data_IF_519689308266
#
_entry.id   IF_519689308266
#
_cell.length_a   1.000
_cell.length_b   1.000
_cell.length_c   1.000
_cell.angle_alpha   90.00
_cell.angle_beta   90.00
_cell.angle_gamma   90.00
#
_symmetry.space_group_name_H-M   'P 1'
#
loop_
_entity.id
_entity.type
_entity.pdbx_description
1 polymer ?
#
# COMPACT_ATOMS: atom_id res chain seq x y z
N UNK A 1 17.97 12.52 6.95
CA UNK A 1 17.94 11.37 6.21
C UNK A 1 19.79 11.03 6.60
N UNK A 2 20.16 10.34 6.71
CA UNK A 2 21.69 9.15 7.40
C UNK A 2 22.66 9.93 6.15
N UNK A 3 22.39 10.18 4.84
CA UNK A 3 23.30 10.89 4.14
C UNK A 3 23.69 12.14 4.01
N UNK A 4 23.08 12.78 4.58
CA UNK A 4 23.11 14.26 5.27
C UNK A 4 23.39 14.37 6.62
N UNK A 5 24.16 13.82 7.04
CA UNK A 5 24.65 13.46 8.34
C UNK A 5 26.43 13.47 8.57
N UNK A 6 26.38 14.70 9.25
CA UNK A 6 28.03 14.96 9.30
C UNK A 6 28.54 13.76 9.68
N UNK A 7 27.94 12.28 10.48
CA UNK A 7 29.05 11.33 10.93
C UNK A 7 28.58 10.49 9.80
N UNK A 8 27.70 10.14 9.26
CA UNK A 8 27.44 9.28 8.29
C UNK A 8 27.79 10.00 6.86
N UNK A 9 27.48 10.73 6.51
CA UNK A 9 27.85 11.03 5.32
C UNK A 9 28.53 10.52 4.39
N UNK A 10 29.61 10.32 4.89
CA UNK A 10 30.81 9.71 4.32
C UNK A 10 30.87 7.73 4.20
N UNK A 11 30.15 7.54 5.10
CA UNK A 11 30.22 5.93 4.93
C UNK A 11 29.50 5.37 4.22
N UNK A 12 29.73 4.21 3.44
CA UNK A 12 28.70 3.14 3.20
C UNK A 12 27.33 2.64 3.33
N UNK A 13 25.98 3.50 2.90
CA UNK A 13 24.93 3.04 3.23
C UNK A 13 23.97 2.41 2.15
N UNK A 14 23.36 1.34 2.55
CA UNK A 14 22.60 0.41 1.83
C UNK A 14 21.03 0.70 2.52
N UNK A 15 20.28 1.03 1.92
CA UNK A 15 18.65 0.56 2.35
C UNK A 15 18.39 -0.66 1.73
N UNK A 16 17.35 -1.51 3.22
CA UNK A 16 17.25 -3.04 2.35
C UNK A 16 16.08 -2.50 3.14
N UNK A 17 14.95 -3.19 2.47
CA UNK A 17 13.80 -3.09 2.42
C UNK A 17 13.32 -4.27 3.74
N UNK A 18 11.81 -4.40 4.04
CA UNK A 18 11.76 -5.40 4.95
C UNK A 18 11.40 -6.33 4.27
N UNK A 19 11.25 -7.37 4.21
CA UNK A 19 10.69 -8.66 3.55
C UNK A 19 8.93 -9.04 4.37
N UNK A 20 8.41 -9.89 3.21
CA UNK A 20 7.05 -10.35 3.20
C UNK A 20 7.04 -11.55 3.01
N UNK A 21 6.06 -12.02 3.98
CA UNK A 21 5.67 -13.59 3.19
C UNK A 21 4.91 -14.00 2.14
N UNK A 22 5.20 -14.12 1.27
CA UNK A 22 4.66 -14.87 0.17
C UNK A 22 3.82 -15.94 0.00
N UNK A 23 3.91 -16.73 1.06
CA UNK A 23 3.23 -17.83 1.42
C UNK A 23 1.15 -17.39 2.17
N UNK A 24 1.67 -16.65 2.71
CA UNK A 24 0.27 -15.46 3.19
C UNK A 24 -0.02 -14.57 2.16
N UNK A 25 0.76 -13.41 1.71
CA UNK A 25 0.45 -12.48 0.91
C UNK A 25 0.34 -12.58 -0.31
N UNK A 26 -0.51 -13.29 -0.92
CA UNK A 26 -0.57 -13.84 -2.52
C UNK A 26 -2.27 -13.52 -3.12
N UNK A 27 -2.33 -13.70 -4.18
CA UNK A 27 -3.72 -13.04 -5.01
C UNK A 27 -4.95 -14.52 -4.24
N UNK A 28 -5.92 -14.10 -3.85
CA UNK A 28 -7.02 -15.28 -3.28
C UNK A 28 -8.42 -14.58 -4.69
N UNK A 29 -8.74 -15.60 -4.94
CA UNK A 29 -10.42 -15.33 -5.80
C UNK A 29 -11.11 -14.17 -4.90
N UNK A 30 -11.19 -12.92 -5.54
CA UNK A 30 -12.07 -11.89 -5.08
C UNK A 30 -13.40 -12.03 -4.32
N UNK A 31 -13.97 -13.17 -5.55
CA UNK A 31 -15.35 -13.60 -5.16
C UNK A 31 -15.34 -14.23 -3.71
N UNK A 32 -14.62 -15.42 -3.86
CA UNK A 32 -14.84 -15.91 -2.38
C UNK A 32 -13.64 -14.72 -1.20
N UNK A 33 -12.81 -14.26 -1.40
CA UNK A 33 -12.33 -12.99 -0.62
C UNK A 33 -13.56 -12.55 0.44
N UNK A 34 -14.58 -11.67 -0.34
CA UNK A 34 -15.70 -11.02 -0.36
C UNK A 34 -16.77 -11.99 0.16
N UNK A 35 -17.09 -13.40 0.22
CA UNK A 35 -17.60 -14.06 0.60
C UNK A 35 -17.49 -14.31 2.00
N UNK A 36 -16.28 -14.55 2.37
CA UNK A 36 -15.49 -14.55 3.53
C UNK A 36 -15.50 -13.31 4.33
N UNK A 37 -15.12 -12.08 4.08
CA UNK A 37 -15.54 -11.14 4.65
C UNK A 37 -16.72 -10.58 4.63
N UNK A 38 -17.75 -11.53 3.96
CA UNK A 38 -19.37 -10.35 3.96
C UNK A 38 -19.55 -9.22 3.75
N UNK A 39 -18.67 -9.36 2.26
CA UNK A 39 -18.83 -8.33 0.89
C UNK A 39 -19.64 -8.91 -0.07
N UNK A 40 -19.92 -7.66 -0.66
CA UNK A 40 -20.34 -8.18 -1.99
C UNK A 40 -19.35 -7.85 -3.30
N UNK A 41 -19.19 -8.81 -3.86
CA UNK A 41 -18.33 -9.29 -5.11
C UNK A 41 -18.71 -8.55 -6.26
N UNK A 42 -20.09 -7.97 -6.42
CA UNK A 42 -20.73 -7.09 -7.39
C UNK A 42 -19.98 -5.36 -7.09
N UNK A 43 -19.67 -5.37 -6.11
CA UNK A 43 -19.19 -3.84 -5.73
C UNK A 43 -17.35 -3.57 -5.91
N UNK A 44 -17.22 -2.57 -6.00
CA UNK A 44 -15.72 -1.72 -6.03
C UNK A 44 -15.37 -1.39 -4.88
N UNK A 45 -14.05 -2.01 -4.13
CA UNK A 45 -13.73 -1.45 -2.69
C UNK A 45 -12.38 -0.71 -3.14
N UNK A 46 -12.69 0.14 -2.36
CA UNK A 46 -11.44 1.34 -2.18
C UNK A 46 -11.08 1.02 -0.76
N UNK A 47 -9.97 0.50 -0.23
CA UNK A 47 -9.20 0.08 0.68
C UNK A 47 -8.52 1.35 2.10
N UNK A 48 -8.66 1.63 2.39
CA UNK A 48 -7.94 2.38 3.65
C UNK A 48 -7.28 1.32 4.56
N UNK A 49 -5.73 1.31 4.96
CA UNK A 49 -5.34 0.54 5.73
C UNK A 49 -4.50 1.81 6.83
N UNK A 50 -5.01 1.48 8.03
CA UNK A 50 -4.07 2.56 8.97
C UNK A 50 -4.61 2.08 10.78
N UNK A 51 -3.40 1.42 11.53
CA UNK A 51 -3.65 1.70 12.59
C UNK A 51 -3.63 3.35 13.06
N UNK A 52 -4.96 3.20 13.78
CA UNK A 52 -5.05 4.47 14.68
C UNK A 52 -5.91 5.45 13.12
N UNK A 53 -6.52 4.98 12.29
CA UNK A 53 -6.98 5.30 11.42
C UNK A 53 -7.27 7.13 11.88
N UNK A 54 -8.04 7.60 11.95
CA UNK A 54 -8.78 9.07 12.19
C UNK A 54 -7.69 9.57 13.20
N UNK A 55 -7.27 8.66 14.45
CA UNK A 55 -6.75 9.12 15.51
C UNK A 55 -5.19 9.59 15.26
N UNK A 56 -4.90 8.57 13.59
CA UNK A 56 -3.12 9.05 13.90
C UNK A 56 -3.18 10.01 12.52
N UNK A 57 -2.50 11.27 13.17
CA UNK A 57 -2.62 12.44 11.96
C UNK A 57 -1.96 12.34 10.91
N UNK A 58 -0.56 11.37 10.88
CA UNK A 58 -0.33 11.29 9.85
C UNK A 58 -0.58 10.12 8.55
N UNK A 59 -1.67 9.41 8.98
CA UNK A 59 -2.17 8.53 7.92
C UNK A 59 -3.26 9.55 6.94
N UNK A 60 -3.15 10.33 7.05
CA UNK A 60 -4.03 11.08 6.20
C UNK A 60 -5.44 10.93 5.81
N UNK A 61 -5.95 10.61 6.47
CA UNK A 61 -7.64 10.54 6.68
C UNK A 61 -8.33 11.02 6.15
N UNK A 62 -8.35 12.77 6.80
CA UNK A 62 -9.04 14.12 6.35
C UNK A 62 -8.64 14.08 4.73
N UNK A 63 -7.44 13.85 3.78
CA UNK A 63 -7.42 13.69 2.41
C UNK A 63 -7.92 12.92 1.89
N UNK A 64 -7.91 11.65 2.65
CA UNK A 64 -9.01 10.37 1.93
C UNK A 64 -10.44 10.38 1.82
N UNK A 65 -10.62 11.12 3.34
CA UNK A 65 -12.46 11.62 3.08
C UNK A 65 -12.82 12.80 1.76
N UNK A 66 -11.53 13.64 1.57
CA UNK A 66 -11.78 14.53 1.09
C UNK A 66 -11.91 14.14 -0.39
N UNK A 67 -10.83 13.40 -0.68
CA UNK A 67 -10.79 12.57 -1.83
C UNK A 67 -12.09 11.79 -2.48
N UNK A 68 -12.47 10.96 -1.87
CA UNK A 68 -13.61 10.66 -2.10
C UNK A 68 -14.76 11.12 -1.90
N UNK A 69 -14.95 12.43 -1.02
CA UNK A 69 -16.01 13.53 -1.54
C UNK A 69 -15.92 14.06 -3.37
N UNK A 70 -14.63 13.81 -4.39
CA UNK A 70 -14.73 13.93 -5.39
C UNK A 70 -15.05 12.93 -6.26
N UNK A 71 -15.08 12.02 -5.93
CA UNK A 71 -15.86 10.94 -6.59
C UNK A 71 -16.76 10.75 -6.99
N UNK A 72 -17.18 10.48 -8.45
CA UNK A 72 -18.32 10.39 -8.87
C UNK A 72 -18.49 9.06 -9.33
N UNK A 73 -18.63 8.11 -8.58
CA UNK A 73 -18.98 6.49 -8.75
C UNK A 73 -19.61 5.76 -8.15
N UNK A 74 -20.66 5.17 -8.86
CA UNK A 74 -21.45 4.43 -8.46
C UNK A 74 -21.28 3.05 -8.16
N UNK A 75 -21.48 2.12 -7.55
CA UNK A 75 -21.32 0.66 -6.91
C UNK A 75 -20.04 0.55 -6.50
N UNK A 76 -19.60 1.67 -5.45
CA UNK A 76 -18.24 1.82 -5.08
C UNK A 76 -18.12 2.10 -3.67
N UNK A 77 -17.42 1.67 -2.55
CA UNK A 77 -17.44 1.37 -0.94
C UNK A 77 -16.25 1.51 -0.86
N UNK A 78 -16.11 2.14 0.59
CA UNK A 78 -14.68 2.35 1.23
C UNK A 78 -14.28 1.60 2.57
N UNK A 79 -14.18 1.07 2.34
CA UNK A 79 -13.33 0.03 3.78
C UNK A 79 -12.09 0.58 4.16
N UNK A 80 -12.28 0.65 5.99
CA UNK A 80 -11.28 1.06 6.87
C UNK A 80 -10.89 0.02 7.69
N UNK A 81 -9.58 -0.05 7.35
CA UNK A 81 -9.49 -1.15 8.33
C UNK A 81 -7.86 -0.46 9.68
N UNK A 82 -8.15 -0.91 10.50
CA UNK A 82 -7.54 -0.27 11.78
C UNK A 82 -8.42 1.03 12.57
N UNK A 83 -9.78 1.06 12.07
CA UNK A 83 -9.96 2.22 12.66
C UNK A 83 -11.73 2.08 12.86
N UNK A 84 -12.44 2.77 13.66
CA UNK A 84 -13.75 3.00 13.55
C UNK A 84 -14.46 3.98 12.68
N UNK A 85 -15.02 3.71 11.94
CA UNK A 85 -16.27 4.93 10.90
C UNK A 85 -16.78 5.63 11.84
N UNK A 86 -16.98 6.74 12.01
CA UNK A 86 -18.61 7.27 12.65
C UNK A 86 -19.18 7.88 11.78
N UNK A 87 -20.47 8.55 12.30
CA UNK A 87 -21.58 8.86 11.18
C UNK A 87 -21.10 10.40 10.26
N UNK A 88 -20.73 10.81 10.98
CA UNK A 88 -20.11 12.17 10.44
C UNK A 88 -18.81 11.99 9.61
N UNK A 89 -18.24 10.91 9.50
CA UNK A 89 -16.82 10.70 8.34
C UNK A 89 -17.76 10.17 6.90
N UNK A 90 -19.39 10.09 6.45
CA UNK A 90 -19.72 10.06 5.15
C UNK A 90 -19.28 11.07 4.58
N UNK A 91 -18.70 10.26 3.25
CA UNK A 91 -17.86 11.20 2.17
C UNK A 91 -18.33 10.95 0.45
N UNK A 92 -19.63 11.14 0.78
CA UNK A 92 -20.39 10.68 -0.65
C UNK A 92 -21.01 9.81 -1.25
N UNK A 93 -20.28 8.75 -0.16
CA UNK A 93 -20.06 7.14 -0.48
C UNK A 93 -20.14 6.54 0.39
N UNK A 94 -20.32 5.51 0.47
CA UNK A 94 -20.39 4.28 1.54
C UNK A 94 -19.11 4.03 2.18
N UNK A 95 -19.10 4.34 3.54
CA UNK A 95 -17.65 3.62 4.28
C UNK A 95 -17.88 2.40 5.42
N UNK A 96 -17.27 1.61 5.25
CA UNK A 96 -17.67 0.31 6.07
C UNK A 96 -16.20 0.47 6.91
N UNK A 97 -16.55 0.18 8.17
CA UNK A 97 -15.37 -0.57 9.09
C UNK A 97 -14.81 -1.56 8.92
N UNK A 98 -14.13 -1.97 8.55
CA UNK A 98 -13.75 -3.69 9.02
C UNK A 98 -12.92 -3.68 10.28
N UNK A 99 -12.71 -3.31 10.89
CA UNK A 99 -12.46 -3.45 12.75
C UNK A 99 -10.96 -3.25 12.52
N UNK A 100 -10.57 -4.08 13.47
CA UNK A 100 -8.58 -4.91 13.53
C UNK A 100 -8.68 -6.67 13.34
N UNK A 101 -7.89 -6.87 12.20
CA UNK A 101 -7.59 -8.21 12.06
C UNK A 101 -6.52 -8.80 12.78
N UNK A 102 -6.26 -9.43 13.26
CA UNK A 102 -5.42 -9.92 13.91
C UNK A 102 -4.53 -11.11 13.47
N UNK A 103 -4.68 -11.40 12.18
CA UNK A 103 -4.26 -12.27 11.53
C UNK A 103 -3.75 -11.71 9.82
N UNK A 104 -2.62 -12.41 9.66
CA UNK A 104 -2.20 -11.83 7.96
C UNK A 104 -3.27 -12.70 7.29
N UNK A 105 -3.67 -13.52 7.33
CA UNK A 105 -4.41 -14.38 6.45
C UNK A 105 -5.97 -13.75 6.20
N UNK A 106 -6.59 -13.03 6.94
CA UNK A 106 -7.69 -12.17 6.86
C UNK A 106 -7.37 -10.79 6.29
N UNK A 107 -6.19 -9.99 6.36
CA UNK A 107 -5.74 -9.43 5.44
C UNK A 107 -5.47 -9.58 4.28
N UNK A 108 -4.42 -10.41 3.91
CA UNK A 108 -4.47 -11.13 2.30
C UNK A 108 -5.59 -10.95 1.96
N UNK A 109 -6.50 -11.56 2.58
CA UNK A 109 -8.38 -11.27 1.77
C UNK A 109 -8.79 -10.38 1.40
N UNK A 110 -8.46 -9.49 2.75
CA UNK A 110 -8.96 -7.91 2.35
C UNK A 110 -8.11 -7.30 1.23
N UNK A 111 -7.09 -7.31 1.33
CA UNK A 111 -6.03 -6.76 0.41
C UNK A 111 -6.89 -7.73 -1.27
N UNK A 112 -7.24 -8.84 -1.10
CA UNK A 112 -7.50 -9.56 -2.51
C UNK A 112 -8.98 -9.13 -3.29
N UNK A 113 -9.66 -8.51 -1.95
CA UNK A 113 -11.04 -8.34 -2.25
C UNK A 113 -11.02 -6.60 -2.53
N UNK A 114 -10.11 -5.72 -2.15
CA UNK A 114 -10.56 -4.78 -2.44
C UNK A 114 -9.39 -4.20 -4.18
N UNK A 115 -10.15 -3.28 -4.82
CA UNK A 115 -9.86 -2.83 -6.16
C UNK A 115 -8.45 -2.04 -6.24
N UNK A 116 -8.41 -0.76 -4.80
CA UNK A 116 -7.06 -0.41 -4.57
C UNK A 116 -6.94 -0.23 -3.39
N UNK A 117 -5.85 -0.39 -2.93
CA UNK A 117 -5.05 0.29 -1.66
C UNK A 117 -5.46 1.93 -1.94
N UNK A 118 -5.39 2.66 -1.04
CA UNK A 118 -5.21 4.37 -0.62
C UNK A 118 -4.10 4.58 0.50
N UNK A 119 -2.87 5.19 0.56
CA UNK A 119 -2.12 5.34 1.36
C UNK A 119 -2.14 6.40 0.98
N UNK A 120 -2.90 7.64 1.84
CA UNK A 120 -2.49 9.12 1.90
C UNK A 120 -1.83 9.48 2.71
N UNK A 121 -0.64 8.90 3.40
CA UNK A 121 0.03 9.00 4.55
C UNK A 121 1.05 10.18 4.43
N UNK A 122 1.17 11.00 5.53
CA UNK A 122 2.01 12.61 5.61
C UNK A 122 3.58 11.86 5.76
N UNK A 123 3.47 11.05 6.17
CA UNK A 123 5.28 10.74 6.87
C UNK A 123 5.16 8.70 6.60
N UNK A 124 5.80 8.69 5.81
CA UNK A 124 6.03 6.98 5.71
C UNK A 124 6.99 6.43 5.33
N UNK A 125 8.01 5.87 6.00
CA UNK A 125 9.20 5.49 6.05
C UNK A 125 9.37 3.98 4.99
N UNK A 126 8.23 3.07 4.94
CA UNK A 126 8.41 2.11 4.32
C UNK A 126 7.40 2.01 3.15
N UNK A 127 6.07 1.79 3.97
CA UNK A 127 5.03 1.45 3.10
C UNK A 127 4.73 -0.62 3.06
N UNK A 128 5.03 -1.04 4.01
CA UNK A 128 4.85 -2.28 4.21
C UNK A 128 2.78 -3.01 4.16
N UNK A 129 1.77 -2.17 3.88
CA UNK A 129 0.46 -2.18 3.34
C UNK A 129 0.59 -1.66 2.08
N UNK A 130 1.86 -1.47 1.43
CA UNK A 130 1.54 -1.53 -0.10
C UNK A 130 2.62 -2.70 -1.01
N UNK A 131 3.25 -3.10 0.14
CA UNK A 131 3.80 -4.43 -0.12
C UNK A 131 3.08 -5.40 -0.13
N UNK A 132 2.26 -5.15 1.11
CA UNK A 132 1.29 -6.60 1.21
C UNK A 132 0.19 -6.17 0.23
N UNK A 133 -0.30 -5.26 -0.18
CA UNK A 133 -1.45 -5.13 -1.90
C UNK A 133 -1.00 -5.56 -2.27
N UNK A 134 0.31 -5.01 -3.15
CA UNK A 134 1.45 -5.59 -4.11
C UNK A 134 1.47 -6.71 -4.25
N UNK A 135 1.49 -7.92 -3.33
CA UNK A 135 1.36 -9.18 -3.27
C UNK A 135 0.45 -9.61 -3.46
N UNK A 136 -0.75 -9.36 -2.80
CA UNK A 136 -1.67 -10.03 -3.16
C UNK A 136 -2.67 -9.46 -4.92
N UNK A 137 -1.93 -8.61 -5.44
CA UNK A 137 -2.20 -7.71 -6.69
C UNK A 137 -3.06 -6.91 -6.55
N UNK A 138 -3.12 -6.02 -5.86
CA UNK A 138 -3.88 -4.77 -5.42
C UNK A 138 -3.33 -3.86 -5.98
N UNK A 139 -3.72 -2.81 -6.71
CA UNK A 139 -3.06 -1.82 -6.95
C UNK A 139 -3.20 -0.50 -5.68
N UNK A 140 -1.89 0.11 -5.53
CA UNK A 140 -1.79 1.22 -4.88
C UNK A 140 -1.40 2.53 -5.31
N UNK A 141 -2.56 3.61 -4.25
CA UNK A 141 -2.70 4.95 -4.73
C UNK A 141 -1.58 5.86 -3.09
N UNK A 142 -0.87 6.70 -3.49
CA UNK A 142 -0.21 6.92 -2.43
C UNK A 142 0.09 8.41 -2.98
N UNK A 143 0.55 9.05 -1.95
CA UNK A 143 1.40 9.91 -1.70
C UNK A 143 2.71 10.27 -2.04
N UNK A 144 3.48 11.08 -3.17
CA UNK A 144 4.58 11.38 -3.11
C UNK A 144 5.59 11.94 -1.89
N UNK A 145 5.64 10.82 -0.74
CA UNK A 145 6.81 11.09 0.59
C UNK A 145 6.94 9.74 1.03
N UNK A 146 7.89 10.44 2.11
CA UNK A 146 8.97 9.39 1.77
C UNK A 146 9.33 7.95 1.46
N UNK A 147 8.81 7.03 1.74
CA UNK A 147 9.65 5.65 1.23
C UNK A 147 8.26 5.18 -0.03
N UNK A 148 7.16 5.79 0.01
CA UNK A 148 6.01 5.20 -0.79
C UNK A 148 6.68 5.61 -2.40
N UNK A 149 7.69 6.49 -3.10
CA UNK A 149 8.09 6.27 -3.91
C UNK A 149 9.30 5.49 -4.51
N UNK A 150 9.60 4.67 -3.47
CA UNK A 150 10.06 3.34 -3.52
C UNK A 150 9.79 2.57 -4.52
N UNK A 151 8.89 2.47 -3.81
CA UNK A 151 7.44 0.82 -4.17
C UNK A 151 6.29 1.52 -5.40
N UNK A 152 5.93 2.65 -5.49
CA UNK A 152 4.63 2.66 -6.54
C UNK A 152 5.66 3.54 -7.67
N UNK A 153 5.88 3.15 -8.68
CA UNK A 153 6.06 3.09 -9.50
C UNK A 153 4.40 4.47 -10.79
N UNK A 154 4.68 5.89 -10.63
CA UNK A 154 3.73 6.01 -11.21
C UNK A 154 3.04 5.67 -12.66
N UNK A 155 1.82 5.08 -12.69
CA UNK A 155 1.47 4.58 -14.02
C UNK A 155 1.32 3.18 -14.03
N UNK A 156 2.40 2.46 -13.35
CA UNK A 156 2.63 1.30 -13.31
C UNK A 156 2.38 0.34 -12.46
N UNK A 157 2.92 0.65 -10.95
CA UNK A 157 2.61 -0.44 -9.85
C UNK A 157 1.65 0.49 -9.06
N UNK A 158 0.75 1.13 -9.42
CA UNK A 158 -0.38 2.28 -8.99
C UNK A 158 -0.34 3.77 -9.05
N UNK A 159 -0.05 4.77 -8.90
CA UNK A 159 -0.60 6.40 -8.69
C UNK A 159 0.01 6.91 -8.01
N UNK A 160 0.97 7.76 -7.82
CA UNK A 160 1.79 8.52 -6.71
C UNK A 160 1.01 10.13 -7.01
N UNK A 161 0.22 10.17 -6.14
CA UNK A 161 -0.36 11.90 -6.33
C UNK A 161 0.52 12.64 -5.42
N UNK A 162 0.14 13.94 -6.20
CA UNK A 162 0.86 15.22 -5.01
C UNK A 162 0.81 15.16 -3.80
N UNK A 163 1.55 15.04 -2.65
CA UNK A 163 1.82 15.85 -1.54
C UNK A 163 0.66 16.56 -1.08
N UNK A 164 -0.33 15.96 -0.36
CA UNK A 164 -1.18 16.63 0.46
C UNK A 164 -2.58 17.11 -0.70
N UNK A 165 -2.43 16.55 -2.07
CA UNK A 165 -3.67 17.51 -2.93
C UNK A 165 -4.55 16.02 -3.14
N UNK A 166 -5.57 16.07 -2.25
CA UNK A 166 -7.12 15.34 -2.48
C UNK A 166 -7.70 15.01 -3.37
N UNK A 167 -7.22 15.97 -4.79
CA UNK A 167 -7.59 16.17 -6.22
C UNK A 167 -6.79 14.95 -6.92
N UNK A 168 -5.34 15.23 -6.67
CA UNK A 168 -4.43 14.29 -7.12
C UNK A 168 -4.56 12.84 -6.93
N UNK A 169 -5.21 12.48 -5.34
CA UNK A 169 -5.44 11.40 -4.80
C UNK A 169 -6.83 10.73 -5.46
N UNK A 170 -7.65 11.47 -5.45
CA UNK A 170 -8.77 11.47 -6.11
C UNK A 170 -8.84 11.29 -7.84
N UNK A 171 -8.06 11.57 -8.41
CA UNK A 171 -7.74 11.13 -9.78
C UNK A 171 -6.88 9.59 -9.82
N UNK A 172 -5.95 9.37 -8.83
CA UNK A 172 -5.29 8.44 -8.79
C UNK A 172 -6.22 7.00 -8.10
N UNK A 173 -6.95 7.20 -7.24
CA UNK A 173 -8.49 6.31 -7.11
C UNK A 173 -8.76 6.61 -8.72
N UNK A 174 -9.59 6.84 -9.29
CA UNK A 174 -10.38 6.88 -10.31
C UNK A 174 -9.15 6.27 -11.26
N UNK A 175 -8.19 5.89 -11.60
CA UNK A 175 -7.33 5.54 -12.39
C UNK A 175 -7.25 3.79 -11.99
N UNK A 176 -6.80 3.93 -10.57
CA UNK A 176 -6.76 2.19 -9.97
C UNK A 176 -8.16 1.58 -9.94
N UNK A 177 -9.64 2.30 -9.82
CA UNK A 177 -10.33 2.07 -10.44
C UNK A 177 -10.79 1.24 -11.94
N UNK A 178 -10.44 1.80 -13.21
CA UNK A 178 -10.22 1.65 -14.23
C UNK A 178 -9.48 0.71 -14.89
N UNK A 179 -7.80 0.50 -13.97
CA UNK A 179 -6.88 -0.28 -14.01
C UNK A 179 -6.63 -1.28 -13.55
N UNK A 180 -7.63 -1.94 -12.29
CA UNK A 180 -7.41 -2.74 -11.19
C UNK A 180 -7.84 -4.59 -11.65
N UNK A 181 -8.28 -4.67 -12.75
CA UNK A 181 -8.40 -5.62 -13.58
C UNK A 181 -7.41 -6.02 -14.41
N UNK A 182 -6.51 -5.33 -14.89
CA UNK A 182 -5.49 -5.52 -15.79
C UNK A 182 -4.67 -6.60 -14.95
N UNK A 183 -4.72 -7.43 -16.20
CA UNK A 183 -3.51 -8.69 -15.91
C UNK A 183 -2.62 -8.61 -16.00
N UNK A 184 -1.75 -7.73 -16.54
CA UNK A 184 -0.83 -7.26 -16.75
C UNK A 184 0.14 -6.48 -15.78
N UNK A 185 -0.61 -5.71 -15.13
CA UNK A 185 -0.55 -4.90 -14.09
C UNK A 185 -0.44 -5.65 -13.11
N UNK A 186 -1.20 -6.62 -12.82
CA UNK A 186 -1.11 -7.38 -11.56
C UNK A 186 0.28 -7.89 -11.18
N UNK A 187 0.44 -8.73 -12.31
CA UNK A 187 1.40 -9.49 -12.52
C UNK A 187 2.48 -8.49 -12.33
N UNK A 188 2.59 -7.56 -13.03
CA UNK A 188 3.86 -6.73 -12.29
C UNK A 188 4.15 -6.38 -10.98
N UNK A 189 3.24 -6.08 -10.73
CA UNK A 189 2.79 -5.86 -9.03
C UNK A 189 3.84 -7.07 -8.16
N UNK A 190 3.48 -8.26 -8.51
CA UNK A 190 3.74 -9.73 -8.22
C UNK A 190 5.03 -9.69 -8.46
N UNK A 191 5.58 -9.63 -9.29
CA UNK A 191 6.81 -9.70 -10.21
C UNK A 191 7.63 -8.95 -9.19
N UNK A 192 7.59 -7.75 -8.82
CA UNK A 192 8.11 -6.77 -8.43
C UNK A 192 8.69 -7.18 -6.97
N UNK A 193 7.33 -7.71 -6.32
CA UNK A 193 7.25 -8.10 -4.47
C UNK A 193 8.52 -9.47 -4.76
N UNK A 194 8.14 -10.08 -5.93
CA UNK A 194 8.70 -11.49 -5.96
C UNK A 194 10.41 -10.96 -6.03
N UNK A 195 11.07 -10.05 -6.54
CA UNK A 195 11.98 -10.06 -7.14
C UNK A 195 12.92 -9.36 -5.78
N UNK A 196 12.06 -8.27 -5.43
CA UNK A 196 12.50 -7.31 -4.47
C UNK A 196 12.30 -7.29 -3.05
N UNK A 197 11.37 -7.98 -2.62
CA UNK A 197 11.14 -8.00 -1.19
C UNK A 197 11.06 -9.17 -0.90
N UNK A 198 11.12 -10.30 -1.47
CA UNK A 198 10.61 -11.66 -1.13
C UNK A 198 11.90 -12.21 0.15
N UNK A 199 11.73 -13.01 1.15
CA UNK A 199 12.65 -13.42 2.02
C UNK A 199 14.16 -13.78 1.21
N UNK A 200 14.36 -14.56 0.05
CA UNK A 200 15.18 -14.82 -0.81
C UNK A 200 15.90 -13.47 -1.11
N UNK A 201 14.98 -12.62 -1.64
CA UNK A 201 15.64 -11.14 -2.16
C UNK A 201 16.39 -10.42 -1.27
N UNK A 202 15.98 -10.16 -0.05
CA UNK A 202 16.09 -9.68 0.54
C UNK A 202 17.21 -10.62 1.63
N UNK A 203 17.66 -11.55 1.77
CA UNK A 203 18.35 -12.36 2.12
C UNK A 203 20.38 -11.91 0.89
N UNK A 204 19.65 -12.05 -0.20
CA UNK A 204 20.57 -11.55 -1.10
C UNK A 204 21.41 -10.15 -0.63
N UNK A 205 20.46 -9.30 -0.91
CA UNK A 205 21.01 -7.91 -0.76
C UNK A 205 21.49 -7.97 0.82
N UNK A 206 21.42 -8.34 1.92
CA UNK A 206 21.94 -9.07 3.34
C UNK A 206 23.16 -9.50 2.76
N UNK A 207 23.13 -10.41 2.48
CA UNK A 207 24.96 -11.28 2.20
C UNK A 207 25.42 -10.73 0.91
N UNK A 208 25.25 -9.62 0.38
CA UNK A 208 26.20 -8.74 -0.66
C UNK A 208 26.70 -7.75 -0.11
N UNK A 209 25.63 -6.49 0.90
CA UNK A 209 25.74 -5.72 1.47
C UNK A 209 27.15 -6.04 2.10
N UNK A 210 27.32 -7.38 3.38
CA UNK A 210 28.17 -8.03 3.87
C UNK A 210 29.24 -7.92 3.01
N UNK A 211 29.46 -8.59 2.43
CA UNK A 211 30.58 -9.04 1.51
C UNK A 211 31.29 -7.49 1.28
N UNK A 212 30.48 -6.68 0.80
CA UNK A 212 31.28 -5.31 0.41
C UNK A 212 31.55 -4.63 1.76
N UNK A 213 31.17 -4.61 2.85
CA UNK A 213 31.51 -3.87 4.53
C UNK A 213 33.03 -4.93 4.42
N UNK A 214 33.32 -6.13 4.08
CA UNK A 214 33.95 -6.96 4.49
C UNK A 214 35.53 -6.40 3.71
N UNK A 215 35.25 -6.55 2.06
CA UNK A 215 36.13 -6.15 1.64
C UNK A 215 36.38 -4.66 1.80
N UNK A 216 36.12 -3.97 2.02
CA UNK A 216 36.19 -2.32 2.68
C UNK A 216 36.92 -2.42 3.75
N UNK A 217 37.42 -3.41 4.16
CA UNK A 217 37.50 -3.41 5.81
C UNK A 217 39.29 -4.09 5.40
N UNK A 218 39.25 -4.82 4.15
CA UNK A 218 40.63 -5.38 4.11
C UNK A 218 41.47 -4.59 3.07
N UNK A 219 40.89 -3.17 2.46
CA UNK A 219 41.85 -2.44 2.10
C UNK A 219 42.70 -1.11 3.26
#
# INVERSE_FOLDING_TARGET
CVKRSALFGTHFLKTIPLTIDLDVFKPYDKTEACKILELSPAKRYILFAANGGDANPHKGWSYFKKALSLLNKHGVEALVLGSTVKEEDKAGLPIRSMGYFRDEHSLALLYSAADVLVVPSLAESFGQVIVEAFACGTLAVGFNVGGIPDLIKHLQTGYLADYKDSASLSSGIEWALVHGNDADLKNNLQEFVRQNISYNAIARQHVETLKRCISDLSE
#
